data_IF_916347829400
#
_entry.id   IF_916347829400
#
_cell.length_a   1.000
_cell.length_b   1.000
_cell.length_c   1.000
_cell.angle_alpha   90.00
_cell.angle_beta   90.00
_cell.angle_gamma   90.00
#
_symmetry.space_group_name_H-M   'P 1'
#
loop_
_entity.id
_entity.type
_entity.pdbx_description
1 polymer ?
#
# COMPACT_ATOMS: atom_id res chain seq x y z
N UNK A 1 1.58 8.96 -20.99
CA UNK A 1 0.83 8.51 -19.97
C UNK A 1 1.02 6.98 -19.35
N UNK A 2 1.25 6.60 -17.95
CA UNK A 2 1.19 5.36 -17.23
C UNK A 2 0.39 5.50 -16.26
N UNK A 3 -0.82 5.22 -16.11
CA UNK A 3 -1.75 4.79 -14.90
C UNK A 3 -1.61 3.45 -14.07
N UNK A 4 -1.34 4.34 -12.84
CA UNK A 4 -1.17 2.49 -11.80
C UNK A 4 -2.74 2.81 -11.42
N UNK A 5 -3.12 1.43 -10.76
CA UNK A 5 -4.41 1.35 -9.25
C UNK A 5 -3.94 1.35 -8.62
N UNK A 6 -4.91 1.72 -7.97
CA UNK A 6 -4.22 2.30 -6.38
C UNK A 6 -5.64 1.24 -5.93
N UNK A 7 -4.95 1.18 -4.60
CA UNK A 7 -6.49 0.20 -3.45
C UNK A 7 -6.96 1.24 -2.79
N UNK A 8 -6.17 1.59 -2.16
CA UNK A 8 -6.14 2.49 -0.65
C UNK A 8 -4.77 3.48 -0.60
N UNK A 9 -4.89 4.88 0.24
CA UNK A 9 -3.81 5.48 0.52
C UNK A 9 -4.25 6.14 2.11
N UNK A 10 -3.09 5.57 2.66
CA UNK A 10 -3.16 5.83 4.22
C UNK A 10 -2.65 6.92 4.88
N UNK A 11 -2.99 7.90 5.51
CA UNK A 11 -2.29 9.05 5.88
C UNK A 11 -1.79 8.43 7.00
N UNK A 12 -0.33 9.22 7.73
CA UNK A 12 -0.11 9.03 8.94
C UNK A 12 0.20 7.62 9.72
N UNK A 13 0.74 7.00 8.32
CA UNK A 13 1.76 5.44 9.00
C UNK A 13 2.93 5.90 9.35
N UNK A 14 2.50 4.97 10.78
CA UNK A 14 4.01 5.40 11.84
C UNK A 14 4.21 3.44 12.32
N UNK A 15 3.56 2.52 11.49
CA UNK A 15 3.93 1.28 11.50
C UNK A 15 5.05 0.99 9.85
N UNK A 16 4.43 1.39 8.83
CA UNK A 16 4.91 1.38 7.20
C UNK A 16 6.49 1.13 7.33
N UNK A 17 7.27 1.84 8.08
CA UNK A 17 8.68 2.35 8.15
C UNK A 17 8.77 4.03 9.63
N UNK A 18 9.88 4.13 9.28
CA UNK A 18 10.65 5.06 10.62
C UNK A 18 9.56 6.17 9.91
N UNK A 19 8.96 7.28 11.18
CA UNK A 19 8.50 8.49 10.86
C UNK A 19 7.09 8.64 10.60
N UNK A 20 6.56 9.30 9.97
CA UNK A 20 5.31 9.48 10.05
C UNK A 20 5.23 9.72 7.90
N UNK A 21 4.27 8.46 7.72
CA UNK A 21 4.30 8.57 6.01
C UNK A 21 2.92 8.48 5.59
N UNK A 22 2.65 8.95 4.10
CA UNK A 22 1.57 8.14 3.31
C UNK A 22 1.72 7.00 2.94
N UNK A 23 1.72 6.13 2.89
CA UNK A 23 1.36 4.65 2.45
C UNK A 23 0.12 5.04 1.58
N UNK A 24 0.86 4.20 -0.26
CA UNK A 24 0.37 4.25 -1.50
C UNK A 24 0.08 2.77 -1.71
N UNK A 25 -1.10 2.06 -1.08
CA UNK A 25 -0.92 0.64 -1.06
C UNK A 25 -1.58 0.17 -3.10
N UNK A 26 -0.96 -0.06 -3.87
CA UNK A 26 -1.58 -0.64 -5.01
C UNK A 26 -2.12 -1.78 -5.18
N UNK A 27 -3.29 -1.72 -6.26
CA UNK A 27 -4.26 -2.92 -6.51
C UNK A 27 -3.29 -3.86 -7.28
N UNK A 28 -3.34 -4.94 -6.58
CA UNK A 28 -2.89 -6.44 -7.32
C UNK A 28 -1.62 -7.32 -6.41
N UNK A 29 -1.78 -8.73 -6.04
CA UNK A 29 -0.81 -9.25 -5.44
C UNK A 29 -1.28 -10.36 -6.09
N UNK A 30 0.20 -11.38 -6.78
CA UNK A 30 -0.14 -12.69 -7.64
C UNK A 30 0.09 -13.99 -6.69
N UNK A 31 0.26 -13.07 -4.93
CA UNK A 31 0.72 -14.59 -3.90
C UNK A 31 -0.62 -14.61 -3.65
N UNK A 32 -1.42 -16.04 -2.90
CA UNK A 32 -1.96 -16.55 -2.37
C UNK A 32 -1.86 -16.97 -1.05
N UNK A 33 -1.45 -16.19 0.10
CA UNK A 33 -0.79 -15.86 1.18
C UNK A 33 -2.42 -16.45 2.04
N UNK A 34 -2.26 -17.29 2.86
CA UNK A 34 -3.37 -17.30 4.05
C UNK A 34 -3.84 -16.71 5.01
N UNK A 35 -3.13 -15.53 5.29
CA UNK A 35 -3.33 -14.42 5.99
C UNK A 35 -3.00 -13.03 5.28
N UNK A 36 -3.24 -12.86 3.76
CA UNK A 36 -2.50 -11.90 3.64
C UNK A 36 -3.68 -10.40 3.97
#
# INVERSE_FOLDING_TARGET
MRMGLVFDIRKYSIHDGPGIRTTVFLKGCPLRCLWC
#
